data_IF_812723213112
#
_entry.id   IF_812723213112
#
_cell.length_a   1.000
_cell.length_b   1.000
_cell.length_c   1.000
_cell.angle_alpha   90.00
_cell.angle_beta   90.00
_cell.angle_gamma   90.00
#
_symmetry.space_group_name_H-M   'P 1'
#
loop_
_entity.id
_entity.type
_entity.pdbx_description
1 polymer ?
#
# COMPACT_ATOMS: atom_id res chain seq x y z
N UNK A 1 -18.59 21.93 -9.79
CA UNK A 1 -18.70 21.30 -8.74
C UNK A 1 -17.36 20.64 -8.38
N UNK A 2 -17.55 19.26 -8.79
CA UNK A 2 -16.21 18.48 -9.36
C UNK A 2 -14.68 19.23 -8.73
N UNK A 3 -14.36 19.56 -9.70
CA UNK A 3 -13.51 20.27 -10.22
C UNK A 3 -12.71 21.37 -8.99
N UNK A 4 -13.85 21.83 -8.63
CA UNK A 4 -13.62 23.15 -7.36
C UNK A 4 -13.12 22.34 -6.50
N UNK A 5 -13.72 21.40 -6.03
CA UNK A 5 -13.74 20.28 -4.71
C UNK A 5 -12.51 19.20 -4.97
N UNK A 6 -11.77 19.01 -5.89
CA UNK A 6 -10.50 18.33 -6.42
C UNK A 6 -9.32 19.55 -6.27
N UNK A 7 -9.75 21.28 -6.50
CA UNK A 7 -8.76 21.90 -6.90
C UNK A 7 -8.64 22.43 -4.97
N UNK A 8 -9.35 22.44 -4.46
CA UNK A 8 -9.87 22.76 -3.06
C UNK A 8 -9.01 21.71 -2.50
N UNK A 9 -9.34 20.37 -2.53
CA UNK A 9 -8.53 19.11 -1.91
C UNK A 9 -7.19 19.41 -1.76
N UNK A 10 -6.32 20.24 -3.29
CA UNK A 10 -4.59 20.04 -3.75
C UNK A 10 -4.44 21.29 -3.01
N UNK A 11 -4.97 22.11 -2.68
CA UNK A 11 -4.54 23.31 -2.10
C UNK A 11 -4.76 23.27 -0.57
N UNK A 12 -5.32 22.32 0.11
CA UNK A 12 -5.60 21.89 1.17
C UNK A 12 -4.37 21.00 1.88
N UNK A 13 -4.06 19.86 0.76
CA UNK A 13 -2.97 18.95 0.76
C UNK A 13 -1.80 19.86 1.24
N UNK A 14 -1.51 20.73 -0.06
CA UNK A 14 -0.67 21.47 -0.51
C UNK A 14 0.05 22.67 1.03
N UNK A 15 -0.89 22.90 1.16
CA UNK A 15 -1.03 23.58 2.80
C UNK A 15 -0.49 22.82 3.75
N UNK A 16 -1.31 22.25 4.18
CA UNK A 16 -1.15 21.00 5.13
C UNK A 16 0.40 20.32 5.25
N UNK A 17 0.91 20.07 3.42
CA UNK A 17 2.30 19.43 3.60
C UNK A 17 3.38 20.31 4.39
N UNK A 18 2.75 21.54 3.95
CA UNK A 18 4.24 23.24 3.62
C UNK A 18 3.73 23.31 5.47
N UNK A 19 3.26 23.34 5.94
CA UNK A 19 3.12 23.66 7.18
C UNK A 19 3.14 22.76 8.65
N UNK A 20 1.83 22.12 8.56
CA UNK A 20 2.04 21.02 9.53
C UNK A 20 3.10 19.87 9.18
N UNK A 21 3.06 19.11 7.89
CA UNK A 21 3.93 18.48 7.62
C UNK A 21 5.11 18.39 7.72
N UNK A 22 6.40 19.92 7.39
CA UNK A 22 7.39 19.89 7.31
C UNK A 22 7.80 20.42 8.89
N UNK A 23 6.73 20.92 9.59
CA UNK A 23 6.59 21.34 11.24
C UNK A 23 6.74 20.05 12.05
N UNK A 24 6.21 19.40 11.91
CA UNK A 24 5.85 18.11 12.24
C UNK A 24 7.06 17.25 11.65
N UNK A 25 7.90 16.82 10.87
CA UNK A 25 9.03 16.25 10.92
C UNK A 25 10.11 16.69 11.43
N UNK A 26 9.96 18.35 10.96
CA UNK A 26 11.38 18.99 11.84
C UNK A 26 11.12 18.93 13.37
N UNK A 27 9.84 18.96 13.79
CA UNK A 27 9.67 19.28 15.27
C UNK A 27 9.76 17.85 16.25
N UNK A 28 8.96 16.97 15.42
CA UNK A 28 8.69 15.66 16.43
C UNK A 28 9.58 14.64 15.61
N UNK A 29 9.70 14.13 14.45
CA UNK A 29 10.61 13.40 13.68
C UNK A 29 11.69 13.68 13.72
N UNK A 30 12.05 14.89 13.43
CA UNK A 30 13.99 15.32 13.38
C UNK A 30 14.75 14.20 12.43
N UNK A 31 13.81 14.32 11.05
CA UNK A 31 14.46 13.53 9.78
C UNK A 31 15.47 13.91 9.48
N UNK A 32 16.67 13.48 9.44
CA UNK A 32 17.92 13.80 8.53
C UNK A 32 18.05 12.97 7.54
N UNK A 33 18.67 13.59 6.01
CA UNK A 33 19.75 12.89 5.33
C UNK A 33 20.78 12.39 5.54
N UNK A 34 21.62 12.85 6.75
CA UNK A 34 23.19 12.74 6.79
C UNK A 34 23.23 11.35 7.37
N UNK A 35 21.53 10.82 8.27
CA UNK A 35 21.43 9.28 8.65
C UNK A 35 21.53 8.66 7.33
N UNK A 36 22.15 7.21 7.41
CA UNK A 36 22.37 6.42 5.90
C UNK A 36 20.94 5.48 7.25
N UNK A 37 19.91 5.08 5.71
CA UNK A 37 19.35 3.92 5.59
C UNK A 37 19.66 2.46 6.06
N UNK A 38 18.74 1.94 6.93
CA UNK A 38 19.17 0.60 6.94
C UNK A 38 19.58 -0.34 5.52
N UNK A 39 18.78 -0.05 4.51
CA UNK A 39 19.29 -0.60 3.36
C UNK A 39 20.25 -0.01 2.91
N UNK A 40 21.09 0.72 3.06
CA UNK A 40 22.43 1.12 2.81
C UNK A 40 23.96 0.74 3.74
N UNK A 41 23.21 1.11 4.89
CA UNK A 41 24.01 0.75 6.15
C UNK A 41 24.09 -1.18 6.26
N UNK A 42 22.96 -2.10 5.78
CA UNK A 42 23.12 -3.37 6.19
C UNK A 42 23.12 -4.28 5.44
N UNK A 43 23.13 -3.59 3.82
CA UNK A 43 23.13 -4.61 2.50
C UNK A 43 23.72 -6.11 2.60
N UNK A 44 22.65 -6.35 2.11
CA UNK A 44 23.07 -8.30 2.19
C UNK A 44 22.84 -8.64 0.79
N UNK A 45 21.78 -7.64 0.31
CA UNK A 45 21.64 -8.51 -1.36
C UNK A 45 20.37 -9.25 -1.62
N UNK A 46 19.50 -8.77 0.07
CA UNK A 46 18.51 -10.16 0.18
C UNK A 46 17.82 -9.29 1.02
N UNK A 47 18.22 -9.01 2.16
CA UNK A 47 16.86 -8.48 2.85
C UNK A 47 16.95 -6.74 2.98
N UNK A 48 18.09 -6.02 2.71
CA UNK A 48 18.32 -4.87 3.00
C UNK A 48 18.86 -4.51 1.68
N UNK A 49 18.09 -3.68 0.84
CA UNK A 49 18.60 -3.64 -0.46
C UNK A 49 17.99 -1.89 -1.04
N UNK A 50 19.11 -1.45 -1.06
CA UNK A 50 18.49 -0.10 -2.07
C UNK A 50 17.04 0.02 -3.27
N UNK A 51 16.40 0.40 -2.86
CA UNK A 51 15.50 0.40 -3.96
C UNK A 51 15.19 2.15 -4.43
N UNK A 52 14.89 1.82 -5.74
CA UNK A 52 14.83 3.83 -6.63
C UNK A 52 13.44 4.17 -5.87
N UNK A 53 13.73 5.23 -6.01
CA UNK A 53 12.73 5.81 -4.96
C UNK A 53 11.22 6.16 -5.50
N UNK A 54 11.24 6.03 -6.77
CA UNK A 54 10.41 5.95 -7.52
C UNK A 54 9.66 4.59 -7.31
N UNK A 55 9.97 3.70 -7.58
CA UNK A 55 9.65 1.97 -7.47
C UNK A 55 9.62 2.39 -6.05
N UNK A 56 9.81 2.45 -4.73
CA UNK A 56 9.79 2.16 -3.35
C UNK A 56 8.59 3.53 -3.16
N UNK A 57 7.89 4.07 -4.07
CA UNK A 57 7.32 5.34 -3.39
C UNK A 57 5.76 3.77 -4.25
N UNK A 58 5.64 3.58 -5.34
CA UNK A 58 4.88 2.80 -6.25
C UNK A 58 4.66 1.66 -5.23
N UNK A 59 5.49 1.04 -4.47
CA UNK A 59 5.15 -0.04 -3.33
C UNK A 59 4.21 0.26 -2.29
N UNK A 60 4.86 1.27 -1.93
CA UNK A 60 3.92 1.99 -0.42
C UNK A 60 2.65 2.54 -0.78
N UNK A 61 2.27 3.13 -1.92
CA UNK A 61 1.24 3.28 -2.84
C UNK A 61 0.40 2.48 -2.94
N UNK A 62 0.85 1.01 -3.73
CA UNK A 62 0.02 -0.15 -3.59
C UNK A 62 -0.14 -0.87 -2.20
N UNK A 63 0.70 -0.67 -1.59
CA UNK A 63 0.45 -1.04 -0.08
C UNK A 63 -0.67 -0.56 0.46
N UNK A 64 -0.94 0.96 0.53
CA UNK A 64 -2.13 1.47 1.11
C UNK A 64 -3.48 1.76 0.36
N UNK A 65 -2.87 1.46 -1.18
CA UNK A 65 -4.49 1.64 -1.90
C UNK A 65 -5.39 -0.04 -2.30
N UNK A 66 -5.85 0.19 -1.11
CA UNK A 66 -6.29 -0.98 -0.58
C UNK A 66 -7.53 -1.17 -1.54
N UNK A 67 -8.73 -1.67 -1.41
CA UNK A 67 -10.45 -2.05 -1.15
C UNK A 67 -10.92 -0.74 0.15
N UNK A 68 -10.14 -0.55 1.11
CA UNK A 68 -10.18 0.69 2.26
C UNK A 68 -10.77 2.01 1.58
N UNK A 69 -10.01 2.53 0.96
CA UNK A 69 -10.05 3.69 -0.16
C UNK A 69 -11.62 3.80 -0.44
N UNK A 70 -11.76 2.73 -0.94
CA UNK A 70 -13.01 2.64 -1.98
C UNK A 70 -14.41 2.53 -1.21
N UNK A 71 -14.11 1.80 -0.09
CA UNK A 71 -15.36 0.97 0.53
C UNK A 71 -15.98 1.98 1.75
N UNK A 72 -14.34 2.40 2.44
CA UNK A 72 -14.56 3.48 3.50
C UNK A 72 -15.37 4.66 2.67
N UNK A 73 -14.90 5.64 1.92
CA UNK A 73 -15.64 6.93 1.25
C UNK A 73 -16.93 6.29 0.97
N UNK A 74 -17.43 5.53 0.66
CA UNK A 74 -18.50 4.62 -0.02
C UNK A 74 -19.81 4.74 0.99
N UNK A 75 -19.34 3.65 2.12
CA UNK A 75 -20.12 4.30 3.65
C UNK A 75 -20.31 4.80 4.31
N UNK A 76 -19.17 6.32 4.31
CA UNK A 76 -19.26 7.33 4.53
C UNK A 76 -20.09 8.19 4.26
N UNK A 77 -20.64 8.20 3.03
CA UNK A 77 -21.46 8.86 2.22
C UNK A 77 -23.16 8.68 2.82
N UNK A 78 -23.07 7.58 4.01
CA UNK A 78 -24.15 7.45 4.85
C UNK A 78 -24.53 8.36 5.87
N UNK A 79 -23.51 9.32 5.91
CA UNK A 79 -23.80 10.67 6.67
C UNK A 79 -23.89 12.12 6.11
N UNK A 80 -23.80 11.71 4.70
CA UNK A 80 -24.09 12.81 3.85
C UNK A 80 -22.62 13.21 3.22
N UNK A 81 -22.38 13.99 1.93
CA UNK A 81 -21.52 13.99 1.15
C UNK A 81 -20.35 15.01 1.78
N UNK A 82 -20.44 16.02 2.56
CA UNK A 82 -19.84 16.61 3.04
C UNK A 82 -19.22 16.04 4.19
N UNK A 83 -19.94 15.83 5.37
CA UNK A 83 -19.23 15.04 6.70
C UNK A 83 -18.15 13.97 5.67
N UNK A 84 -18.12 12.68 5.06
CA UNK A 84 -17.66 12.36 4.29
C UNK A 84 -15.95 12.79 3.67
N UNK A 85 -16.02 13.63 2.64
CA UNK A 85 -15.17 14.75 2.21
C UNK A 85 -13.93 15.38 3.03
N UNK A 86 -14.87 15.75 3.99
CA UNK A 86 -14.07 16.60 5.28
C UNK A 86 -13.15 15.08 6.32
N UNK A 87 -13.87 13.77 6.51
CA UNK A 87 -13.15 13.27 7.03
C UNK A 87 -12.17 13.13 6.01
N UNK A 88 -12.62 12.16 4.64
CA UNK A 88 -11.49 12.04 3.64
C UNK A 88 -9.96 13.16 3.63
N UNK A 89 -9.96 14.51 3.93
CA UNK A 89 -9.16 15.63 3.67
C UNK A 89 -8.60 15.13 5.05
N UNK A 90 -9.25 16.10 6.06
CA UNK A 90 -9.08 16.42 7.37
C UNK A 90 -8.10 14.72 8.41
N UNK A 91 -9.33 13.22 8.32
CA UNK A 91 -8.25 12.23 8.65
C UNK A 91 -7.46 11.93 7.98
N UNK A 92 -7.39 12.16 6.57
CA UNK A 92 -6.01 11.52 5.95
C UNK A 92 -4.67 12.27 6.69
N UNK A 93 -4.92 13.76 6.63
CA UNK A 93 -3.85 14.49 6.59
C UNK A 93 -3.58 14.48 8.60
N UNK A 94 -4.42 14.44 9.40
CA UNK A 94 -4.28 14.16 10.61
C UNK A 94 -3.97 12.86 11.33
N UNK A 95 -4.46 12.10 10.60
CA UNK A 95 -4.24 10.61 11.49
C UNK A 95 -3.55 10.03 10.20
N UNK A 96 -4.01 9.73 8.83
CA UNK A 96 -3.59 8.45 8.03
C UNK A 96 -1.90 8.66 7.98
N UNK A 97 -1.82 10.31 7.00
CA UNK A 97 -0.43 10.50 6.60
C UNK A 97 0.43 10.47 8.03
N UNK A 98 0.21 11.46 8.91
CA UNK A 98 1.13 11.01 10.84
C UNK A 98 1.06 9.99 11.00
N UNK A 99 0.09 9.01 10.99
CA UNK A 99 0.31 7.10 11.14
C UNK A 99 1.17 6.56 10.12
N UNK A 100 1.32 6.35 9.21
CA UNK A 100 1.86 6.09 8.42
C UNK A 100 3.17 6.86 7.73
N UNK A 101 3.86 7.74 8.33
CA UNK A 101 4.75 8.85 8.45
C UNK A 101 6.04 8.28 9.82
N UNK A 102 4.97 8.11 10.78
CA UNK A 102 5.69 7.79 12.35
C UNK A 102 6.08 6.67 11.92
N UNK A 103 5.01 5.28 11.65
CA UNK A 103 5.42 3.84 11.52
C UNK A 103 6.38 3.43 10.60
N UNK A 104 6.61 4.64 9.48
CA UNK A 104 8.00 3.95 8.51
C UNK A 104 9.26 4.32 9.24
N UNK A 105 9.48 5.77 10.17
CA UNK A 105 10.04 6.36 10.29
C UNK A 105 10.48 5.46 11.90
N UNK A 106 9.67 5.02 12.80
CA UNK A 106 9.59 3.92 13.71
C UNK A 106 10.29 2.95 13.12
N UNK A 107 10.23 1.99 12.38
CA UNK A 107 10.73 0.99 11.33
C UNK A 107 11.90 1.14 10.53
N UNK A 108 12.62 2.74 10.44
CA UNK A 108 13.92 2.67 9.80
C UNK A 108 14.75 2.75 10.75
N UNK A 109 14.32 3.99 12.15
CA UNK A 109 15.11 3.49 13.48
C UNK A 109 15.56 2.45 13.90
N UNK A 110 14.64 1.21 13.91
CA UNK A 110 14.73 0.11 14.05
C UNK A 110 15.29 -1.20 13.34
N UNK A 111 16.25 -0.57 12.58
CA UNK A 111 16.91 -1.37 11.79
C UNK A 111 15.74 -2.16 10.35
N UNK A 112 14.40 -1.31 10.11
CA UNK A 112 13.51 -1.86 9.19
C UNK A 112 12.83 -3.40 9.42
N UNK A 113 12.75 -3.38 10.90
CA UNK A 113 12.14 -4.06 11.49
C UNK A 113 10.42 -3.55 11.52
N UNK A 114 9.19 -4.76 11.84
CA UNK A 114 8.36 -4.17 11.69
C UNK A 114 7.58 -3.60 12.98
N UNK A 115 5.91 -2.95 12.93
CA UNK A 115 5.88 -2.26 14.08
C UNK A 115 5.53 -3.16 15.33
N UNK A 116 4.99 -4.63 14.64
CA UNK A 116 4.65 -5.91 15.95
C UNK A 116 6.23 -5.70 16.51
N UNK A 117 7.58 -5.74 16.50
CA UNK A 117 8.73 -6.62 16.77
C UNK A 117 9.20 -5.21 17.50
N UNK A 118 8.90 -4.02 16.98
CA UNK A 118 8.89 -2.58 17.85
C UNK A 118 8.31 -2.70 19.39
N UNK A 119 7.29 -2.80 18.92
CA UNK A 119 5.79 -2.77 20.42
C UNK A 119 6.76 -3.74 21.11
N UNK A 120 6.44 -5.20 20.94
CA UNK A 120 6.90 -5.92 21.35
C UNK A 120 8.98 -6.01 22.81
N UNK A 121 9.49 -5.24 22.11
CA UNK A 121 10.38 -4.28 22.93
C UNK A 121 9.91 -3.30 23.96
N UNK A 122 8.91 -2.66 24.03
CA UNK A 122 8.32 -1.68 24.72
C UNK A 122 7.65 -2.74 25.64
N UNK A 123 6.90 -3.35 25.33
CA UNK A 123 6.23 -4.19 26.41
C UNK A 123 6.75 -4.96 27.26
N UNK A 124 5.76 -5.57 28.67
CA UNK A 124 6.33 -6.83 29.28
C UNK A 124 5.91 -7.73 28.44
N UNK A 125 7.13 -9.04 28.35
CA UNK A 125 6.33 -10.49 27.56
C UNK A 125 4.86 -11.27 27.48
N UNK A 126 4.88 -10.73 28.77
CA UNK A 126 3.12 -11.90 28.67
C UNK A 126 2.33 -10.65 27.57
N UNK A 127 2.43 -9.36 27.79
CA UNK A 127 1.96 -8.10 26.97
C UNK A 127 2.22 -8.38 25.34
N UNK A 128 3.64 -8.47 25.43
CA UNK A 128 3.93 -7.95 23.64
C UNK A 128 3.17 -9.65 23.33
N UNK A 129 3.25 -10.99 23.84
CA UNK A 129 2.44 -11.88 23.66
C UNK A 129 1.28 -11.98 23.25
N UNK A 130 0.34 -11.03 24.08
CA UNK A 130 -1.11 -11.07 23.55
C UNK A 130 -1.27 -9.91 22.68
N UNK A 131 -0.47 -8.45 22.37
CA UNK A 131 -0.50 -7.99 21.43
C UNK A 131 -0.23 -8.62 20.21
N UNK A 132 0.71 -9.69 20.13
CA UNK A 132 1.06 -9.97 18.66
C UNK A 132 -0.15 -10.68 18.19
N UNK A 133 -0.73 -11.72 19.15
CA UNK A 133 -1.75 -12.67 18.60
C UNK A 133 -3.27 -11.83 18.19
N UNK A 134 -3.30 -10.14 18.84
CA UNK A 134 -4.25 -9.73 18.39
C UNK A 134 -3.89 -9.29 17.35
N UNK A 135 -2.81 -8.86 17.07
CA UNK A 135 -2.16 -8.27 15.34
C UNK A 135 -2.61 -9.80 14.40
N UNK A 136 -2.12 -10.39 14.79
CA UNK A 136 -2.33 -11.96 13.89
C UNK A 136 -3.69 -12.14 13.52
N UNK A 137 -4.27 -12.11 14.38
CA UNK A 137 -6.17 -12.25 14.56
C UNK A 137 -6.58 -11.20 13.49
N UNK A 138 -6.13 -9.93 13.76
CA UNK A 138 -6.51 -8.57 12.77
C UNK A 138 -5.60 -8.91 11.69
N UNK A 139 -4.93 -9.34 11.43
CA UNK A 139 -4.46 -9.52 10.03
C UNK A 139 -5.39 -11.01 9.02
N UNK A 140 -5.65 -12.10 9.96
CA UNK A 140 -6.30 -13.00 9.48
C UNK A 140 -7.83 -12.25 9.01
N UNK A 141 -8.39 -11.56 10.01
CA UNK A 141 -9.98 -10.79 9.40
C UNK A 141 -9.85 -9.74 8.73
N UNK A 142 -8.66 -8.84 8.50
CA UNK A 142 -8.57 -7.72 7.28
C UNK A 142 -8.06 -8.69 5.64
N UNK A 143 -7.28 -10.05 5.63
CA UNK A 143 -6.97 -11.23 4.66
C UNK A 143 -8.35 -11.32 4.15
N UNK A 144 -9.27 -11.64 5.23
CA UNK A 144 -10.97 -12.28 4.66
C UNK A 144 -11.87 -11.18 3.95
N UNK A 145 -11.64 -10.14 5.06
CA UNK A 145 -12.54 -8.67 4.44
C UNK A 145 -12.12 -8.43 2.82
N UNK A 146 -10.77 -8.47 2.74
CA UNK A 146 -10.29 -8.57 1.32
C UNK A 146 -10.35 -9.23 0.56
N UNK A 147 -10.54 -10.87 0.87
CA UNK A 147 -10.64 -12.11 -0.03
C UNK A 147 -11.95 -12.07 -0.53
N UNK A 148 -13.10 -11.69 0.31
CA UNK A 148 -14.16 -11.71 0.17
C UNK A 148 -15.17 -10.42 -0.85
N UNK A 149 -14.15 -9.17 -0.82
CA UNK A 149 -14.71 -8.20 -1.28
C UNK A 149 -14.24 -8.74 -2.91
N UNK A 150 -12.69 -9.22 -2.92
CA UNK A 150 -12.47 -9.74 -4.30
C UNK A 150 -13.02 -10.46 -5.26
N UNK A 151 -13.62 -11.87 -4.15
CA UNK A 151 -14.24 -12.79 -5.11
C UNK A 151 -15.45 -12.50 -5.23
N UNK A 152 -15.84 -11.98 -4.88
CA UNK A 152 -17.54 -10.97 -5.46
C UNK A 152 -16.96 -10.15 -6.89
N UNK A 153 -15.88 -9.52 -6.84
CA UNK A 153 -15.66 -8.61 -7.91
C UNK A 153 -15.12 -9.52 -9.03
N UNK A 154 -14.23 -10.65 -8.94
CA UNK A 154 -14.27 -11.56 -9.56
C UNK A 154 -15.37 -12.53 -10.13
N UNK A 155 -15.78 -13.00 -9.98
CA UNK A 155 -17.69 -13.48 -9.81
C UNK A 155 -18.25 -12.71 -10.76
N UNK A 156 -18.66 -11.31 -10.25
CA UNK A 156 -19.12 -10.34 -11.26
C UNK A 156 -18.48 -9.88 -12.94
N UNK A 157 -17.55 -10.00 -12.49
CA UNK A 157 -16.53 -9.42 -13.15
C UNK A 157 -15.06 -10.19 -13.60
N UNK A 158 -15.76 -11.50 -14.40
CA UNK A 158 -14.34 -12.23 -14.63
C UNK A 158 -13.43 -11.77 -15.31
N UNK A 159 -13.37 -10.79 -16.29
CA UNK A 159 -12.61 -10.65 -16.97
C UNK A 159 -10.77 -9.70 -16.11
N UNK A 160 -11.85 -9.28 -14.81
CA UNK A 160 -10.75 -8.76 -13.42
C UNK A 160 -9.95 -10.01 -13.09
N UNK A 161 -10.52 -11.19 -13.02
CA UNK A 161 -9.49 -12.12 -12.49
C UNK A 161 -8.51 -12.86 -13.10
N UNK A 162 -8.94 -12.44 -14.77
CA UNK A 162 -7.87 -12.88 -14.91
C UNK A 162 -6.62 -12.31 -15.60
N UNK A 163 -7.45 -10.63 -15.54
CA UNK A 163 -6.52 -9.23 -15.51
C UNK A 163 -5.57 -9.90 -14.45
N UNK A 164 -5.86 -10.26 -13.10
CA UNK A 164 -5.27 -10.12 -11.95
C UNK A 164 -4.06 -11.06 -12.09
N UNK A 165 -4.26 -12.62 -12.71
CA UNK A 165 -3.63 -13.55 -12.89
C UNK A 165 -2.48 -13.07 -14.04
N UNK A 166 -3.03 -12.54 -15.14
CA UNK A 166 -1.50 -12.06 -15.77
C UNK A 166 -0.79 -10.97 -15.18
N UNK A 167 -1.28 -10.23 -14.51
CA UNK A 167 -1.14 -9.20 -13.20
C UNK A 167 0.31 -9.78 -12.55
N UNK A 168 0.25 -11.05 -11.84
CA UNK A 168 1.14 -11.76 -11.36
C UNK A 168 2.37 -12.21 -11.96
N UNK A 169 2.10 -12.48 -13.34
CA UNK A 169 3.03 -13.02 -14.17
C UNK A 169 3.56 -11.53 -14.47
N UNK A 170 2.88 -10.45 -14.76
CA UNK A 170 3.80 -9.29 -15.99
C UNK A 170 4.88 -8.38 -14.58
N UNK A 171 4.41 -8.88 -12.86
CA UNK A 171 4.91 -8.20 -11.78
C UNK A 171 6.16 -9.03 -11.75
N UNK A 172 6.30 -10.46 -11.91
CA UNK A 172 7.37 -11.07 -12.30
C UNK A 172 8.39 -10.98 -12.77
N UNK A 173 8.21 -10.62 -14.14
CA UNK A 173 8.92 -10.31 -15.43
C UNK A 173 9.85 -8.85 -14.73
N UNK A 174 8.79 -8.25 -14.61
CA UNK A 174 9.14 -6.46 -14.44
C UNK A 174 10.52 -6.58 -13.18
N UNK A 175 9.67 -7.30 -12.06
CA UNK A 175 10.98 -7.47 -11.42
C UNK A 175 11.63 -8.28 -11.35
N UNK A 176 12.26 -9.11 -12.61
CA UNK A 176 12.73 -9.78 -12.88
C UNK A 176 13.65 -8.43 -13.83
N UNK A 177 13.41 -7.75 -14.51
CA UNK A 177 14.24 -7.19 -15.35
C UNK A 177 14.45 -6.24 -14.48
N UNK A 178 13.88 -5.68 -13.27
CA UNK A 178 14.10 -4.08 -12.93
C UNK A 178 15.95 -4.61 -12.07
N UNK A 179 16.02 -5.81 -11.47
CA UNK A 179 16.70 -6.21 -10.64
C UNK A 179 17.88 -7.38 -10.99
N UNK A 180 17.29 -8.20 -11.97
CA UNK A 180 18.20 -9.00 -12.42
C UNK A 180 18.92 -8.78 -13.70
N UNK A 181 18.01 -7.77 -14.49
CA UNK A 181 18.77 -7.96 -16.31
C UNK A 181 19.25 -6.48 -16.57
N UNK A 182 20.63 -6.64 -17.63
CA UNK A 182 21.46 -5.18 -17.80
C UNK A 182 20.30 -4.06 -18.37
N UNK A 183 19.33 -4.17 -18.58
CA UNK A 183 18.40 -3.16 -19.15
C UNK A 183 18.29 -2.15 -18.24
N UNK A 184 18.18 -0.80 -18.50
CA UNK A 184 17.84 0.27 -18.09
C UNK A 184 16.37 0.29 -17.62
N UNK A 185 16.23 1.06 -15.90
CA UNK A 185 15.13 1.21 -15.55
C UNK A 185 14.15 1.76 -16.53
N UNK A 186 14.37 2.97 -17.13
CA UNK A 186 13.52 3.08 -18.19
C UNK A 186 12.72 2.12 -19.18
N UNK A 187 13.68 1.28 -19.18
CA UNK A 187 13.21 0.30 -20.44
C UNK A 187 12.55 -0.67 -19.66
N UNK A 188 12.81 -1.14 -18.81
CA UNK A 188 12.02 -2.13 -18.03
C UNK A 188 11.20 -1.56 -17.36
N UNK A 189 10.79 -0.19 -17.22
CA UNK A 189 9.51 0.64 -16.45
C UNK A 189 8.63 0.55 -17.75
N UNK A 190 9.12 0.78 -19.08
CA UNK A 190 8.42 1.27 -20.25
C UNK A 190 7.57 -0.59 -20.73
N UNK A 191 8.47 -2.08 -20.75
CA UNK A 191 8.20 -3.56 -21.13
C UNK A 191 7.21 -3.56 -19.80
N UNK A 192 7.24 -3.10 -18.52
CA UNK A 192 6.24 -3.34 -17.31
C UNK A 192 5.16 -2.60 -17.59
N UNK A 193 4.86 -1.79 -18.17
CA UNK A 193 3.61 -1.05 -18.56
C UNK A 193 2.87 -1.60 -19.99
N UNK A 194 3.93 -2.25 -20.76
CA UNK A 194 3.39 -3.00 -21.70
C UNK A 194 2.54 -4.25 -21.26
N UNK A 195 3.41 -5.09 -20.63
CA UNK A 195 2.82 -5.95 -19.96
C UNK A 195 1.71 -5.99 -18.93
N UNK A 196 1.29 -4.56 -18.52
CA UNK A 196 0.23 -4.20 -17.74
C UNK A 196 -0.92 -4.20 -18.63
N UNK A 197 -0.79 -3.35 -20.02
CA UNK A 197 -2.06 -2.93 -20.63
C UNK A 197 -1.76 -4.48 -21.20
N UNK A 198 -1.38 -5.65 -21.67
CA UNK A 198 -1.77 -6.75 -22.21
C UNK A 198 -2.14 -7.32 -21.68
N UNK A 199 -1.97 -7.73 -19.85
CA UNK A 199 -2.55 -8.40 -19.02
C UNK A 199 -4.28 -7.74 -19.31
N UNK A 200 -4.49 -6.56 -19.07
CA UNK A 200 -5.82 -5.77 -19.08
C UNK A 200 -6.88 -6.57 -20.40
N UNK A 201 -5.79 -6.45 -21.81
CA UNK A 201 -6.29 -6.72 -23.06
C UNK A 201 -6.95 -7.90 -22.72
N UNK A 202 -5.85 -9.35 -22.52
CA UNK A 202 -5.80 -10.41 -22.68
C UNK A 202 -7.16 -10.98 -21.27
N UNK A 203 -7.35 -10.28 -20.44
CA UNK A 203 -8.02 -10.66 -19.40
C UNK A 203 -8.98 -10.03 -19.76
N UNK A 204 -9.57 -9.33 -20.26
CA UNK A 204 -10.52 -9.71 -21.44
C UNK A 204 -11.08 -10.26 -22.32
N UNK A 205 -10.75 -10.62 -22.73
CA UNK A 205 -10.69 -11.73 -23.72
C UNK A 205 -10.68 -13.16 -23.25
N UNK A 206 -10.16 -13.69 -22.20
CA UNK A 206 -9.73 -14.80 -21.56
C UNK A 206 -10.30 -14.55 -20.50
N UNK A 207 -11.76 -14.66 -20.02
CA UNK A 207 -12.43 -14.80 -18.85
C UNK A 207 -12.18 -16.03 -18.16
N UNK A 208 -11.47 -16.05 -16.44
CA UNK A 208 -11.68 -17.22 -16.09
C UNK A 208 -13.24 -16.98 -14.83
N UNK A 209 -14.18 -18.04 -15.24
CA UNK A 209 -15.09 -18.11 -14.60
C UNK A 209 -15.19 -18.93 -13.46
N UNK A 210 -15.01 -18.72 -12.05
CA UNK A 210 -15.21 -19.71 -10.53
C UNK A 210 -15.84 -19.27 -10.35
N UNK A 211 -16.66 -20.32 -9.45
CA UNK A 211 -17.66 -19.77 -8.22
C UNK A 211 -17.25 -19.28 -6.80
N UNK A 212 -17.77 -18.55 -6.30
CA UNK A 212 -17.07 -17.91 -5.39
C UNK A 212 -16.47 -18.65 -4.62
N UNK A 213 -16.97 -19.82 -3.82
CA UNK A 213 -16.37 -20.70 -3.21
C UNK A 213 -14.49 -20.80 -3.39
N UNK A 214 -14.64 -21.57 -4.87
CA UNK A 214 -13.28 -21.52 -5.46
C UNK A 214 -12.38 -20.35 -5.74
N UNK A 215 -13.04 -19.10 -6.17
CA UNK A 215 -12.15 -18.25 -5.79
C UNK A 215 -11.46 -17.67 -3.95
N UNK A 216 -12.41 -18.28 -2.94
CA UNK A 216 -11.78 -18.01 -1.79
C UNK A 216 -10.69 -18.84 -1.68
N UNK A 217 -10.76 -20.21 -1.76
CA UNK A 217 -9.95 -20.91 -1.76
C UNK A 217 -8.71 -20.45 -2.48
N UNK A 218 -8.76 -20.22 -3.67
CA UNK A 218 -7.46 -19.15 -4.10
C UNK A 218 -6.57 -18.36 -3.72
N UNK A 219 -7.55 -17.42 -3.31
CA UNK A 219 -7.01 -16.29 -2.51
C UNK A 219 -6.38 -16.33 -1.25
N UNK A 220 -6.62 -18.04 -0.44
CA UNK A 220 -6.14 -17.81 0.66
C UNK A 220 -4.68 -18.66 0.50
N UNK A 221 -4.78 -19.48 -0.68
CA UNK A 221 -3.01 -20.38 -1.26
C UNK A 221 -2.53 -19.15 -1.23
#
# INVERSE_FOLDING_TARGET
MTAAVIVAAFLLYFLMYRTYGRGFERKLVAASSERETPAHRMYDGVDYVPANKYVLFGHHFASIAGAAPIVGPAIAMAWGWLPALLWVWLGNVFIGAVHDYLSLMASVRHDGHSIQYISGKLMSKRTGYIFELFVFLALILVIAAFSAVIGNIFVKIPAASSASAFFILAAVITGWLLYRSPLSFQVATVVGLLLLLLSIFLGARLPIKLPYRSWLVLLWL
#
